data_IF_925958521457
#
_entry.id   IF_925958521457
#
_cell.length_a   1.000
_cell.length_b   1.000
_cell.length_c   1.000
_cell.angle_alpha   90.00
_cell.angle_beta   90.00
_cell.angle_gamma   90.00
#
_symmetry.space_group_name_H-M   'P 1'
#
loop_
_entity.id
_entity.type
_entity.pdbx_description
1 polymer ?
#
# COMPACT_ATOMS: atom_id res chain seq x y z
N UNK A 1 -0.24 -13.33 -18.07
CA UNK A 1 0.45 -12.21 -18.25
C UNK A 1 1.81 -12.77 -19.27
N UNK A 2 2.13 -13.08 -20.52
CA UNK A 2 3.34 -12.61 -21.49
C UNK A 2 4.45 -12.37 -21.49
N UNK A 3 5.00 -11.82 -20.26
CA UNK A 3 5.89 -11.17 -20.54
C UNK A 3 7.65 -11.84 -21.08
N UNK A 4 7.54 -12.90 -21.67
CA UNK A 4 8.47 -13.60 -22.76
C UNK A 4 9.86 -13.90 -21.23
N UNK A 5 9.21 -14.27 -20.48
CA UNK A 5 10.44 -14.47 -19.28
C UNK A 5 11.64 -13.25 -18.41
N UNK A 6 10.79 -11.96 -18.71
CA UNK A 6 11.30 -11.11 -18.31
C UNK A 6 10.84 -10.15 -16.68
N UNK A 7 9.58 -10.50 -16.47
CA UNK A 7 9.32 -10.27 -15.29
C UNK A 7 9.53 -11.70 -14.15
N UNK A 8 9.81 -11.23 -12.67
CA UNK A 8 9.40 -11.84 -11.69
C UNK A 8 8.54 -12.05 -11.40
N UNK A 9 8.07 -12.63 -9.83
CA UNK A 9 6.49 -13.09 -9.18
C UNK A 9 6.57 -11.82 -8.13
N UNK A 10 7.18 -10.68 -8.04
CA UNK A 10 6.76 -9.77 -7.01
C UNK A 10 6.57 -8.36 -8.76
N UNK A 11 4.99 -7.61 -8.02
CA UNK A 11 4.91 -6.31 -8.75
C UNK A 11 4.30 -5.60 -7.38
N UNK A 12 5.27 -4.12 -7.81
CA UNK A 12 4.57 -3.60 -6.80
C UNK A 12 3.73 -2.27 -7.18
N UNK A 13 2.09 -3.20 -7.03
CA UNK A 13 0.99 -2.42 -7.80
C UNK A 13 0.24 -3.50 -6.23
N UNK A 14 -0.94 -2.83 -6.28
CA UNK A 14 -1.60 -1.57 -6.64
C UNK A 14 -0.97 -0.01 -5.66
N UNK A 15 -1.07 0.77 -6.29
CA UNK A 15 -1.40 2.00 -5.88
C UNK A 15 -2.40 2.42 -5.44
N UNK A 16 -3.11 2.68 -3.89
CA UNK A 16 -3.90 2.60 -3.34
C UNK A 16 -3.91 3.98 -2.12
N UNK A 17 -2.32 4.80 -2.57
CA UNK A 17 -3.16 6.37 -2.15
C UNK A 17 -3.92 6.75 -2.48
N UNK A 18 -4.89 7.79 -1.24
CA UNK A 18 -6.27 8.51 -1.64
C UNK A 18 -5.69 10.00 -2.62
N UNK A 19 -6.10 10.16 -3.31
CA UNK A 19 -6.11 11.77 -4.33
C UNK A 19 -6.60 12.62 -3.32
N UNK A 20 -6.29 13.45 -2.23
CA UNK A 20 -6.43 14.56 -1.47
C UNK A 20 -5.89 16.05 -2.11
N UNK A 21 -5.54 16.37 -3.33
CA UNK A 21 -4.61 16.89 -4.26
C UNK A 21 -4.56 16.53 -5.56
N UNK A 22 -5.43 17.31 -6.88
CA UNK A 22 -5.43 17.02 -7.39
C UNK A 22 -4.45 17.29 -8.61
N UNK A 23 -3.28 18.27 -8.01
CA UNK A 23 -2.03 18.77 -8.33
C UNK A 23 -1.03 17.39 -8.48
N UNK A 24 -1.12 16.21 -7.82
CA UNK A 24 -0.25 15.36 -7.42
C UNK A 24 -0.11 14.49 -8.97
N UNK A 25 1.45 14.45 -9.68
CA UNK A 25 1.59 13.67 -10.79
C UNK A 25 1.42 12.69 -10.90
N UNK A 26 0.88 12.08 -10.04
CA UNK A 26 0.39 10.65 -10.25
C UNK A 26 -0.94 10.39 -9.51
N UNK A 27 -2.03 11.20 -9.74
CA UNK A 27 -3.14 10.50 -9.72
C UNK A 27 -3.69 10.03 -10.68
N UNK A 28 -3.24 9.99 -11.85
CA UNK A 28 -3.28 9.02 -12.82
C UNK A 28 -3.27 7.10 -12.09
N UNK A 29 -2.51 7.01 -11.18
CA UNK A 29 -2.26 5.85 -10.64
C UNK A 29 -3.24 5.36 -9.43
N UNK A 30 -4.09 5.92 -9.17
CA UNK A 30 -4.86 5.34 -8.19
C UNK A 30 -6.26 6.00 -8.60
N UNK A 31 -7.04 4.43 -7.82
CA UNK A 31 -8.57 4.42 -8.00
C UNK A 31 -9.63 5.86 -7.87
N UNK A 32 -9.01 6.80 -7.04
CA UNK A 32 -9.76 8.15 -6.70
C UNK A 32 -9.79 8.81 -5.02
N UNK A 33 -10.51 9.54 -4.82
CA UNK A 33 -10.33 10.49 -3.56
C UNK A 33 -10.93 9.87 -2.37
N UNK A 34 -12.09 9.04 -2.76
CA UNK A 34 -12.42 8.33 -1.44
C UNK A 34 -11.87 7.15 -0.55
N UNK A 35 -11.74 7.22 0.07
CA UNK A 35 -10.94 6.04 0.69
C UNK A 35 -11.88 4.67 0.93
N UNK A 36 -12.96 4.89 0.66
CA UNK A 36 -13.92 3.67 0.79
C UNK A 36 -13.61 2.71 -0.70
N UNK A 37 -13.80 3.92 -1.83
CA UNK A 37 -13.64 3.50 -3.25
C UNK A 37 -12.69 3.09 -3.44
N UNK A 38 -11.05 3.33 -3.05
CA UNK A 38 -9.81 3.30 -2.95
C UNK A 38 -9.98 1.66 -2.12
N UNK A 39 -10.35 1.43 -0.77
CA UNK A 39 -10.31 0.12 -0.53
C UNK A 39 -10.92 -1.33 -1.17
N UNK A 40 -12.07 -0.52 -1.61
CA UNK A 40 -12.83 -1.95 -2.60
C UNK A 40 -12.01 -2.37 -3.89
N UNK A 41 -10.76 -1.17 -4.45
CA UNK A 41 -10.32 -1.43 -5.16
C UNK A 41 -8.93 -1.87 -5.04
N UNK A 42 -8.82 -1.83 -3.90
CA UNK A 42 -7.40 -2.38 -3.49
C UNK A 42 -7.54 -3.53 -3.25
N UNK A 43 -8.74 -4.18 -2.32
CA UNK A 43 -9.19 -5.55 -2.28
C UNK A 43 -9.40 -6.29 -3.08
N UNK A 44 -10.04 -6.18 -4.27
CA UNK A 44 -10.57 -6.47 -5.41
C UNK A 44 -8.84 -6.53 -6.81
N UNK A 45 -8.07 -5.85 -6.75
CA UNK A 45 -6.67 -5.58 -7.17
C UNK A 45 -5.62 -6.52 -6.69
N UNK A 46 -5.65 -6.99 -5.11
CA UNK A 46 -4.75 -7.70 -5.16
C UNK A 46 -5.74 -9.01 -5.06
N UNK A 47 -6.69 -9.88 -5.09
CA UNK A 47 -7.18 -10.81 -5.07
C UNK A 47 -7.17 -11.63 -6.41
N UNK A 48 -7.68 -10.39 -7.18
CA UNK A 48 -7.36 -10.61 -8.75
C UNK A 48 -5.57 -11.06 -9.18
N UNK A 49 -4.89 -10.41 -8.60
CA UNK A 49 -3.38 -10.15 -8.90
C UNK A 49 -2.81 -11.95 -8.39
N UNK A 50 -3.52 -12.01 -6.91
CA UNK A 50 -2.43 -12.92 -6.13
C UNK A 50 -3.29 -14.36 -5.93
N UNK A 51 -4.88 -14.39 -5.74
CA UNK A 51 -5.20 -16.09 -5.49
C UNK A 51 -4.97 -16.80 -6.90
N UNK A 52 -4.94 -17.60 -6.28
CA UNK A 52 -4.71 -19.02 -7.01
C UNK A 52 -5.93 -19.69 -6.86
N UNK A 53 -6.84 -20.02 -8.10
CA UNK A 53 -8.21 -20.68 -8.06
C UNK A 53 -8.14 -22.15 -7.23
N UNK A 54 -9.49 -22.36 -6.52
CA UNK A 54 -9.13 -23.88 -6.20
C UNK A 54 -8.21 -23.62 -4.72
N UNK A 55 -7.96 -22.21 -4.62
CA UNK A 55 -7.04 -22.68 -3.10
C UNK A 55 -7.79 -21.50 -2.03
N UNK A 56 -9.17 -21.38 -2.27
CA UNK A 56 -9.69 -20.70 -1.42
C UNK A 56 -9.75 -20.44 0.06
N UNK A 57 -9.62 -21.63 0.48
CA UNK A 57 -9.80 -22.29 1.61
C UNK A 57 -8.48 -23.07 2.15
N UNK A 58 -7.36 -22.04 2.22
CA UNK A 58 -6.17 -22.00 3.00
C UNK A 58 -6.15 -22.08 4.52
N UNK A 59 -5.95 -23.21 5.16
CA UNK A 59 -5.92 -23.37 6.61
C UNK A 59 -4.79 -22.13 7.43
N UNK A 60 -3.90 -22.03 6.77
CA UNK A 60 -2.81 -20.96 6.97
C UNK A 60 -2.07 -19.69 6.37
N UNK A 61 -2.77 -19.12 5.97
CA UNK A 61 -2.17 -17.59 5.05
C UNK A 61 -1.18 -17.36 4.99
N UNK A 62 -0.08 -17.46 5.95
CA UNK A 62 1.12 -17.37 5.49
C UNK A 62 2.13 -18.69 4.60
N UNK A 63 1.28 -19.58 4.64
CA UNK A 63 1.14 -20.43 3.46
C UNK A 63 0.58 -21.07 2.18
N UNK A 64 -0.22 -20.12 1.92
CA UNK A 64 -1.07 -19.77 1.06
C UNK A 64 0.16 -19.32 -0.25
N UNK A 65 -0.62 -20.45 -1.71
CA UNK A 65 0.00 -20.29 -2.65
C UNK A 65 -0.32 -19.42 -3.23
N UNK A 66 0.62 -18.50 -3.48
CA UNK A 66 0.52 -16.84 -4.69
C UNK A 66 0.91 -17.35 -5.90
N UNK A 67 -0.12 -16.58 -7.12
CA UNK A 67 -0.24 -16.80 -8.66
C UNK A 67 0.81 -15.25 -8.69
N UNK A 68 0.97 -14.34 -8.58
CA UNK A 68 1.93 -13.53 -7.79
C UNK A 68 2.14 -12.58 -6.57
N UNK A 69 3.19 -12.03 -6.08
CA UNK A 69 2.84 -11.23 -5.22
C UNK A 69 2.63 -9.89 -5.81
N UNK A 70 1.02 -9.32 -4.76
CA UNK A 70 0.90 -7.96 -4.95
C UNK A 70 1.87 -7.33 -3.71
N UNK A 71 1.89 -5.86 -3.95
CA UNK A 71 2.33 -5.04 -2.97
C UNK A 71 1.55 -3.27 -2.69
N UNK A 72 0.64 -3.51 -1.79
CA UNK A 72 -0.04 -1.95 -1.61
C UNK A 72 0.96 -0.80 -1.62
N UNK A 73 0.85 0.51 -2.26
CA UNK A 73 1.61 1.14 -2.21
C UNK A 73 1.41 3.17 -2.00
N UNK A 74 1.51 3.32 -1.24
CA UNK A 74 2.56 4.07 -0.62
C UNK A 74 2.48 4.10 0.90
N UNK A 75 2.66 3.35 1.92
CA UNK A 75 2.36 3.26 3.00
C UNK A 75 3.23 4.20 3.95
N UNK A 76 2.80 5.27 4.15
CA UNK A 76 1.47 6.00 3.87
C UNK A 76 1.52 7.37 3.89
N UNK A 77 0.34 8.37 3.47
CA UNK A 77 0.68 9.83 3.28
C UNK A 77 0.89 10.56 2.30
N UNK A 78 1.19 9.20 1.23
CA UNK A 78 2.04 10.10 0.20
C UNK A 78 1.02 10.68 -0.75
N UNK A 79 0.72 11.52 -0.88
CA UNK A 79 0.21 12.24 -2.08
C UNK A 79 1.09 13.52 -2.95
N UNK A 80 2.23 13.81 -3.38
CA UNK A 80 2.76 14.80 -3.43
C UNK A 80 4.03 14.27 -4.09
N UNK A 81 4.72 14.63 -5.34
CA UNK A 81 5.79 14.33 -6.00
C UNK A 81 6.67 15.12 -5.67
N UNK A 82 6.49 16.84 -6.60
CA UNK A 82 6.85 17.96 -6.38
C UNK A 82 6.04 19.19 -6.05
N UNK A 83 5.98 19.67 -5.69
CA UNK A 83 5.04 20.82 -5.46
C UNK A 83 5.82 22.22 -4.79
N UNK A 84 6.02 23.31 -4.93
CA UNK A 84 6.22 24.60 -4.60
C UNK A 84 7.80 24.52 -3.87
N UNK A 85 8.92 23.47 -4.44
CA UNK A 85 10.41 23.68 -4.47
C UNK A 85 10.08 22.45 -3.16
N UNK A 86 9.43 21.75 -3.28
CA UNK A 86 9.26 20.54 -1.84
C UNK A 86 8.99 19.30 -3.11
N UNK A 87 9.97 18.44 -2.67
CA UNK A 87 9.79 16.84 -2.84
C UNK A 87 9.39 16.13 -2.38
N UNK A 88 9.22 15.28 -2.76
CA UNK A 88 8.60 13.89 -2.07
C UNK A 88 9.89 12.93 -1.13
N UNK A 89 10.95 13.23 -1.14
CA UNK A 89 11.78 12.71 -0.56
C UNK A 89 12.29 13.62 0.53
N UNK A 90 12.03 14.69 0.83
CA UNK A 90 11.73 16.10 1.90
C UNK A 90 10.47 16.29 2.29
N UNK A 91 9.17 16.06 2.04
CA UNK A 91 8.34 16.42 2.66
C UNK A 91 7.43 15.61 3.96
N UNK A 92 7.19 16.83 4.42
CA UNK A 92 6.42 15.88 5.75
C UNK A 92 5.25 16.54 5.93
N UNK A 93 4.66 15.10 5.76
CA UNK A 93 2.87 15.41 5.99
C UNK A 93 2.86 15.43 7.64
N UNK A 94 1.75 16.48 7.75
CA UNK A 94 2.02 16.70 9.36
C UNK A 94 0.10 16.72 9.19
N UNK A 95 -0.15 15.12 9.67
CA UNK A 95 -1.51 14.72 9.59
C UNK A 95 -2.07 14.52 11.07
N UNK A 96 -3.18 14.37 11.43
CA UNK A 96 -4.15 14.08 12.78
C UNK A 96 -3.77 13.16 12.51
N UNK A 97 -4.25 11.82 13.73
CA UNK A 97 -4.72 10.66 14.04
C UNK A 97 -5.34 10.16 13.62
N UNK A 98 -6.94 11.48 13.23
CA UNK A 98 -8.53 10.99 12.96
C UNK A 98 -8.16 10.85 11.79
N UNK A 99 -7.28 11.79 10.84
CA UNK A 99 -7.23 12.09 9.39
C UNK A 99 -6.13 10.78 8.80
N UNK A 100 -5.15 10.25 9.51
CA UNK A 100 -4.66 9.21 9.42
C UNK A 100 -5.46 7.72 9.48
N UNK A 101 -6.33 7.72 10.38
CA UNK A 101 -6.99 6.41 10.77
C UNK A 101 -8.62 6.55 9.25
N UNK A 102 -8.70 7.68 9.14
CA UNK A 102 -10.23 7.52 8.23
C UNK A 102 -10.05 7.91 7.36
N UNK A 103 -8.49 8.18 6.59
CA UNK A 103 -8.39 8.87 5.29
C UNK A 103 -7.13 7.92 4.97
N UNK A 104 -5.85 8.55 5.29
CA UNK A 104 -5.01 7.68 4.73
C UNK A 104 -4.15 6.54 4.73
N UNK A 105 -4.66 5.62 6.11
CA UNK A 105 -4.25 4.51 6.25
C UNK A 105 -5.79 3.30 5.85
N UNK A 106 -6.95 4.40 5.87
CA UNK A 106 -8.41 2.58 5.64
C UNK A 106 -8.30 2.43 4.89
N UNK A 107 -7.89 2.39 3.54
CA UNK A 107 -7.60 1.49 2.20
C UNK A 107 -6.39 0.85 2.31
N UNK A 108 -5.22 0.89 2.85
CA UNK A 108 -4.46 -0.02 3.60
C UNK A 108 -5.11 -1.01 4.78
N UNK A 109 -5.34 -1.21 5.36
CA UNK A 109 -6.58 -2.04 6.35
C UNK A 109 -6.99 -2.88 5.32
N UNK A 110 -7.86 -2.58 4.86
CA UNK A 110 -8.58 -3.24 4.02
C UNK A 110 -7.62 -4.30 2.76
N UNK A 111 -6.73 -3.40 2.20
CA UNK A 111 -5.74 -4.49 1.48
C UNK A 111 -4.84 -5.73 2.16
N UNK A 112 -4.54 -5.03 3.40
CA UNK A 112 -3.91 -6.38 4.25
C UNK A 112 -5.34 -7.09 4.82
N UNK A 113 -6.17 -6.54 5.30
CA UNK A 113 -7.34 -7.46 6.45
C UNK A 113 -7.95 -8.39 5.02
N UNK A 114 -8.48 -7.86 4.06
CA UNK A 114 -9.35 -8.06 3.33
C UNK A 114 -8.94 -8.69 2.26
N UNK A 115 -8.13 -7.94 1.55
CA UNK A 115 -6.73 -8.47 0.36
C UNK A 115 -5.78 -9.79 0.56
N UNK A 116 -5.36 -9.56 2.29
CA UNK A 116 -4.22 -10.24 2.23
C UNK A 116 -3.01 -10.11 1.03
N UNK A 117 -3.03 -9.21 0.70
CA UNK A 117 -1.38 -8.54 0.42
C UNK A 117 -0.76 -9.22 0.53
N UNK A 118 0.23 -9.53 -0.19
CA UNK A 118 1.69 -10.22 0.42
C UNK A 118 2.81 -9.43 0.82
N UNK A 119 2.87 -8.26 0.48
CA UNK A 119 3.91 -6.89 0.82
C UNK A 119 3.06 -5.51 0.85
N UNK A 120 3.27 -4.99 1.63
CA UNK A 120 3.59 -3.39 2.07
C UNK A 120 4.64 -2.59 1.22
N UNK A 121 4.44 -1.76 0.74
CA UNK A 121 5.71 -0.68 0.26
C UNK A 121 5.74 0.47 1.18
N UNK A 122 7.01 0.78 2.12
CA UNK A 122 6.49 2.00 2.88
C UNK A 122 6.52 3.49 1.69
N UNK A 123 6.31 4.61 2.16
CA UNK A 123 6.54 5.71 1.84
C UNK A 123 7.65 6.48 1.62
N UNK A 124 8.09 7.71 0.83
CA UNK A 124 9.46 8.15 0.78
C UNK A 124 9.50 9.25 1.89
N UNK A 125 8.54 10.13 1.91
CA UNK A 125 8.00 11.13 3.23
C UNK A 125 8.14 10.69 4.53
N UNK A 126 8.07 12.31 5.42
CA UNK A 126 7.59 12.00 6.51
C UNK A 126 6.80 11.91 7.16
N UNK A 127 5.63 11.76 8.31
CA UNK A 127 4.30 11.61 8.26
C UNK A 127 5.00 12.71 9.93
N UNK A 128 4.87 13.27 10.37
CA UNK A 128 4.46 14.09 11.92
C UNK A 128 6.54 14.16 12.30
N UNK A 129 7.43 14.29 11.68
CA UNK A 129 8.49 13.71 11.69
C UNK A 129 9.58 13.01 11.45
N UNK A 130 8.49 11.39 11.32
CA UNK A 130 9.43 10.16 11.27
C UNK A 130 8.84 9.62 9.63
N UNK A 131 10.01 9.37 9.32
CA UNK A 131 9.72 8.30 8.13
C UNK A 131 9.12 6.99 8.22
N UNK A 132 8.21 6.71 7.31
CA UNK A 132 7.40 5.42 7.37
C UNK A 132 8.49 4.15 7.94
N UNK A 133 9.45 4.08 6.63
CA UNK A 133 10.16 3.25 6.56
C UNK A 133 10.77 2.56 7.87
N UNK A 134 10.95 3.50 8.82
CA UNK A 134 11.49 3.82 10.39
C UNK A 134 11.33 3.64 11.14
N UNK A 135 9.37 3.61 10.97
CA UNK A 135 7.96 3.72 12.24
C UNK A 135 8.07 2.53 12.71
N UNK A 136 8.50 2.07 13.95
CA UNK A 136 8.37 0.55 14.14
C UNK A 136 6.71 0.82 14.27
N UNK A 137 6.04 1.86 15.52
CA UNK A 137 4.71 2.24 15.28
C UNK A 137 3.84 1.63 14.21
N UNK A 138 4.16 1.72 12.91
CA UNK A 138 3.44 1.75 11.42
C UNK A 138 3.30 0.31 11.32
N UNK A 139 4.80 0.07 10.85
CA UNK A 139 5.53 -0.96 10.24
C UNK A 139 5.33 -2.36 11.04
N UNK A 140 5.51 -2.26 12.39
CA UNK A 140 5.45 -3.54 13.43
C UNK A 140 4.17 -3.00 13.97
N UNK A 141 3.57 -2.09 14.70
CA UNK A 141 2.26 -2.05 15.61
C UNK A 141 1.01 -2.24 14.39
N UNK A 142 0.88 -1.32 13.53
CA UNK A 142 -0.23 -1.36 12.92
C UNK A 142 -0.25 -2.38 11.53
N UNK A 143 0.63 -2.28 10.67
CA UNK A 143 0.55 -3.70 9.39
C UNK A 143 1.11 -4.87 10.52
N UNK A 144 1.62 -5.69 10.88
CA UNK A 144 1.79 -6.59 11.27
C UNK A 144 0.92 -7.13 12.81
N UNK A 145 0.90 -6.45 13.65
CA UNK A 145 0.29 -6.84 14.96
C UNK A 145 -1.44 -6.52 14.73
N UNK A 146 -1.57 -5.35 14.29
CA UNK A 146 -3.27 -4.83 14.42
C UNK A 146 -3.61 -6.06 12.92
N UNK A 147 -3.45 -5.39 11.62
CA UNK A 147 -3.78 -6.14 11.14
C UNK A 147 -3.51 -7.38 10.66
N UNK A 148 -2.34 -8.02 11.22
CA UNK A 148 -2.35 -9.40 10.78
C UNK A 148 -1.96 -9.51 9.07
N UNK A 149 -0.26 -8.71 8.77
CA UNK A 149 0.05 -8.89 7.46
C UNK A 149 0.71 -10.29 7.43
N UNK A 150 -0.05 -11.04 7.05
CA UNK A 150 0.72 -13.02 6.29
C UNK A 150 1.77 -12.08 5.00
N UNK A 151 2.48 -11.31 5.12
CA UNK A 151 3.68 -11.54 4.13
C UNK A 151 5.23 -10.56 4.71
N UNK A 152 5.62 -9.49 3.72
CA UNK A 152 7.05 -9.15 3.87
C UNK A 152 6.78 -7.54 3.40
N UNK A 153 7.38 -6.90 4.45
CA UNK A 153 7.29 -5.05 3.83
C UNK A 153 8.30 -4.74 2.73
N UNK A 154 8.16 -3.99 1.86
CA UNK A 154 8.81 -3.34 1.29
C UNK A 154 9.53 -1.70 0.79
N UNK A 155 10.53 -1.64 0.58
CA UNK A 155 11.28 -0.15 0.55
C UNK A 155 11.14 0.36 -0.94
N UNK A 156 10.07 1.58 -0.71
CA UNK A 156 10.17 2.09 -2.18
C UNK A 156 11.71 2.99 -2.62
N UNK A 157 12.04 2.24 -3.84
CA UNK A 157 13.14 2.87 -4.49
C UNK A 157 13.34 3.45 -4.96
N UNK A 158 14.89 4.46 -4.45
CA UNK A 158 15.46 5.83 -5.45
C UNK A 158 14.95 5.73 -6.32
#
# INVERSE_FOLDING_TARGET
>A
MYNLGHAGLTFWSPNINVVRDTRWGRTQETSREDPFMVGEFAVNYVRGLQDVEGTENVTDLNSRPLKVSSCCKHYAAYDIDSWLNIDRHTFDARVSEQDMKETFVSPFERCVREGDVSSVMCSFNKINGIPPCSDPRLLKGVIRDEWDLHGYGSNNLK
#
